data_IF_447777698801
#
_entry.id   IF_447777698801
#
_cell.length_a   1.000
_cell.length_b   1.000
_cell.length_c   1.000
_cell.angle_alpha   90.00
_cell.angle_beta   90.00
_cell.angle_gamma   90.00
#
_symmetry.space_group_name_H-M   'P 1'
#
loop_
_entity.id
_entity.type
_entity.pdbx_description
1 polymer ?
#
# COMPACT_ATOMS: atom_id res chain seq x y z
N UNK A 1 -6.72 -7.16 -5.42
CA UNK A 1 -5.32 -6.00 -5.56
C UNK A 1 -4.17 -6.33 -4.43
N UNK A 2 -2.75 -7.18 -5.17
CA UNK A 2 -1.67 -7.15 -4.65
C UNK A 2 -0.51 -6.93 -5.05
N UNK A 3 -0.44 -5.43 -4.77
CA UNK A 3 0.65 -4.90 -5.00
C UNK A 3 1.17 -4.12 -3.72
N UNK A 4 2.09 -4.20 -3.78
CA UNK A 4 2.94 -4.02 -2.26
C UNK A 4 2.34 -5.21 -1.18
N UNK A 5 2.05 -6.16 -1.48
CA UNK A 5 1.99 -7.25 0.28
C UNK A 5 2.58 -6.69 1.40
N UNK A 6 3.99 -6.16 0.75
CA UNK A 6 5.59 -6.44 1.89
C UNK A 6 5.03 -5.18 2.47
N UNK A 7 3.99 -4.43 2.24
CA UNK A 7 3.94 -3.19 2.83
C UNK A 7 2.13 -2.83 3.25
N UNK A 8 1.35 -3.63 2.44
CA UNK A 8 -0.10 -3.59 2.89
C UNK A 8 -0.72 -4.59 2.76
N UNK A 9 -1.68 -5.12 3.74
CA UNK A 9 -2.38 -5.77 3.53
C UNK A 9 -4.26 -5.40 3.96
N UNK A 10 -5.05 -6.25 2.96
CA UNK A 10 -6.15 -6.30 3.06
C UNK A 10 -6.87 -7.30 4.29
N UNK A 11 -7.54 -6.93 5.46
CA UNK A 11 -7.95 -8.25 5.94
C UNK A 11 -9.28 -8.56 5.61
N UNK A 12 -9.76 -9.50 6.77
CA UNK A 12 -10.79 -10.21 6.37
C UNK A 12 -12.44 -8.96 6.79
N UNK A 13 -11.92 -8.04 7.56
CA UNK A 13 -12.88 -6.74 7.60
C UNK A 13 -12.75 -5.54 6.67
N UNK A 14 -12.04 -6.37 5.24
CA UNK A 14 -12.39 -5.33 4.44
C UNK A 14 -11.25 -3.93 4.18
N UNK A 15 -10.54 -3.75 5.49
CA UNK A 15 -9.76 -2.76 6.02
C UNK A 15 -8.67 -2.84 5.20
N UNK A 16 -7.40 -2.19 4.73
CA UNK A 16 -6.28 -1.64 4.66
C UNK A 16 -5.72 -1.29 5.68
N UNK A 17 -4.60 -2.30 5.98
CA UNK A 17 -3.60 -1.96 6.71
C UNK A 17 -1.88 -1.83 6.58
N UNK A 18 -1.49 -0.95 6.78
CA UNK A 18 -0.18 -0.62 6.33
C UNK A 18 1.16 -1.01 7.49
N UNK A 19 1.66 -1.95 7.03
CA UNK A 19 2.67 -3.07 7.44
C UNK A 19 3.83 -2.68 7.60
N UNK A 20 4.22 -1.40 6.95
CA UNK A 20 5.43 -0.49 6.67
C UNK A 20 5.36 0.09 6.46
N UNK A 21 5.40 1.66 7.94
CA UNK A 21 4.93 2.89 7.44
C UNK A 21 5.96 3.82 6.70
N UNK A 22 7.48 3.20 6.98
CA UNK A 22 8.76 3.76 6.06
C UNK A 22 8.85 2.62 5.18
N UNK A 23 8.80 1.89 4.25
CA UNK A 23 9.40 1.26 3.69
C UNK A 23 10.20 1.72 2.69
N UNK A 24 11.53 0.37 1.93
CA UNK A 24 12.90 0.88 2.21
C UNK A 24 12.38 1.30 0.07
N UNK A 25 14.02 2.18 0.08
CA UNK A 25 13.31 2.46 -0.82
C UNK A 25 13.39 1.65 -2.64
N UNK A 26 13.38 0.57 -2.60
CA UNK A 26 13.29 -0.53 -3.74
C UNK A 26 12.10 -0.71 -3.86
N UNK A 27 10.95 -0.64 -2.87
CA UNK A 27 9.48 -0.97 -2.41
C UNK A 27 8.86 0.60 -3.12
N UNK A 28 9.24 1.67 -3.09
CA UNK A 28 8.66 2.71 -3.35
C UNK A 28 7.52 2.85 -4.51
N UNK A 29 8.41 2.62 -5.83
CA UNK A 29 7.76 1.97 -7.27
C UNK A 29 6.65 1.09 -7.17
N UNK A 30 6.69 0.19 -6.44
CA UNK A 30 5.55 -0.92 -5.59
C UNK A 30 4.55 -0.13 -5.09
N UNK A 31 4.50 0.88 -4.04
CA UNK A 31 3.85 1.85 -3.10
C UNK A 31 3.26 2.54 -4.01
N UNK A 32 3.74 3.17 -4.82
CA UNK A 32 3.09 4.11 -6.09
C UNK A 32 1.95 3.59 -7.17
N UNK A 33 2.70 2.21 -7.15
CA UNK A 33 1.68 1.72 -7.94
C UNK A 33 0.59 1.31 -7.49
N UNK A 34 0.56 0.71 -5.86
CA UNK A 34 -0.51 -0.20 -5.16
C UNK A 34 -1.47 1.39 -5.04
N UNK A 35 -1.13 2.28 -4.74
CA UNK A 35 -1.66 4.61 -4.24
C UNK A 35 -2.66 4.26 -5.83
N UNK A 36 -1.76 4.72 -7.01
CA UNK A 36 -2.32 4.87 -8.56
C UNK A 36 -3.88 3.84 -8.92
N UNK A 37 -3.47 2.26 -8.48
CA UNK A 37 -4.19 1.39 -8.52
C UNK A 37 -5.47 1.12 -7.70
N UNK A 38 -5.66 1.90 -6.36
CA UNK A 38 -6.44 1.88 -4.80
C UNK A 38 -7.71 1.80 -5.39
N UNK A 39 -8.91 1.53 -5.39
CA UNK A 39 -10.37 1.82 -6.17
C UNK A 39 -10.25 2.45 -5.27
N UNK A 40 -10.53 2.39 -3.42
CA UNK A 40 -11.24 3.06 -2.64
C UNK A 40 -10.19 4.54 -2.46
N UNK A 41 -9.16 4.72 -2.94
CA UNK A 41 -8.24 5.67 -2.69
C UNK A 41 -7.73 5.58 -0.99
N UNK A 42 -7.38 3.98 -0.52
CA UNK A 42 -7.38 4.21 0.72
C UNK A 42 -5.67 5.05 1.05
N UNK A 43 -4.75 5.03 0.06
CA UNK A 43 -3.31 4.75 0.31
C UNK A 43 -3.00 6.30 -0.27
N UNK A 44 -2.27 7.01 0.74
CA UNK A 44 -1.74 8.42 0.70
C UNK A 44 -0.44 8.26 0.97
N UNK A 45 0.62 9.07 -0.17
CA UNK A 45 1.68 8.90 0.20
C UNK A 45 2.53 10.08 0.60
N UNK A 46 2.87 10.71 1.81
CA UNK A 46 4.04 11.87 2.15
C UNK A 46 4.88 11.40 1.81
N UNK A 47 5.65 12.82 2.15
CA UNK A 47 7.01 13.00 1.66
C UNK A 47 7.73 13.26 2.74
#
# INVERSE_FOLDING_TARGET
MTVAPEVFEVRDDDMLYVLDEQPSFELHAKVEAAARRCPKLAITLER
#
